data_IF_832363365522
#
_entry.id   IF_832363365522
#
_cell.length_a   1.000
_cell.length_b   1.000
_cell.length_c   1.000
_cell.angle_alpha   90.00
_cell.angle_beta   90.00
_cell.angle_gamma   90.00
#
_symmetry.space_group_name_H-M   'P 1'
#
loop_
_entity.id
_entity.type
_entity.pdbx_description
1 polymer ?
#
# COMPACT_ATOMS: atom_id res chain seq x y z
N UNK A 1 -0.32 -22.31 7.70
CA UNK A 1 0.18 -21.11 7.65
C UNK A 1 -0.90 -19.60 8.48
N UNK A 2 -0.74 -19.31 8.67
CA UNK A 2 -1.49 -18.00 9.49
C UNK A 2 -1.58 -17.16 8.35
N UNK A 3 -3.09 -17.06 8.54
CA UNK A 3 -3.95 -16.43 7.66
C UNK A 3 -4.14 -14.97 7.69
N UNK A 4 -3.71 -14.29 6.76
CA UNK A 4 -3.76 -12.37 6.89
C UNK A 4 -4.99 -12.03 6.95
N UNK A 5 -5.03 -11.06 7.66
CA UNK A 5 -6.74 -10.13 7.89
C UNK A 5 -6.30 -8.95 7.41
N UNK A 6 -7.20 -9.20 6.89
CA UNK A 6 -7.56 -7.33 6.35
C UNK A 6 -6.76 -5.81 7.50
N UNK A 7 -6.38 -5.28 6.78
CA UNK A 7 -5.62 -3.85 7.79
C UNK A 7 -6.71 -3.21 8.08
N UNK A 8 -7.39 -2.96 9.14
CA UNK A 8 -8.10 -2.19 9.72
C UNK A 8 -7.82 -0.65 9.73
N UNK A 9 -6.59 -0.44 10.26
CA UNK A 9 -5.94 0.69 11.05
C UNK A 9 -4.31 0.49 10.70
N UNK A 10 -3.87 1.71 9.91
CA UNK A 10 -2.19 1.49 10.09
C UNK A 10 -1.84 1.91 11.59
N UNK A 11 -0.67 1.37 12.06
CA UNK A 11 -0.21 1.64 13.23
C UNK A 11 0.65 2.63 12.88
N UNK A 12 1.37 3.41 14.10
CA UNK A 12 2.13 4.84 13.67
C UNK A 12 3.92 4.51 12.98
N UNK A 13 4.18 3.23 13.52
CA UNK A 13 5.01 2.76 12.50
C UNK A 13 4.76 2.14 11.26
N UNK A 14 3.74 1.52 11.02
CA UNK A 14 3.56 1.53 9.47
C UNK A 14 3.22 2.67 8.65
N UNK A 15 3.08 4.17 9.41
CA UNK A 15 2.61 4.92 8.73
C UNK A 15 3.60 6.02 7.96
N UNK A 16 5.22 5.88 9.29
CA UNK A 16 6.34 6.59 9.09
C UNK A 16 6.79 5.29 8.46
N UNK A 17 6.49 3.83 7.81
CA UNK A 17 7.32 3.21 6.92
C UNK A 17 6.84 3.56 5.74
N UNK A 18 5.46 3.66 5.66
CA UNK A 18 5.14 4.06 4.28
C UNK A 18 5.48 5.62 3.48
N UNK A 19 5.55 6.62 4.87
CA UNK A 19 5.79 7.70 3.85
C UNK A 19 7.37 7.63 3.54
N UNK A 20 8.46 6.92 4.37
CA UNK A 20 9.81 7.07 3.66
C UNK A 20 9.37 6.12 2.53
N UNK A 21 9.17 5.33 2.07
CA UNK A 21 8.51 4.39 1.09
C UNK A 21 8.65 5.50 0.33
N UNK A 22 7.17 6.39 0.35
CA UNK A 22 6.70 7.26 -0.56
C UNK A 22 7.85 8.27 -0.69
N UNK A 23 8.76 8.62 0.04
CA UNK A 23 9.39 9.86 -0.33
C UNK A 23 10.60 9.26 -1.39
N UNK A 24 11.27 7.93 -0.76
CA UNK A 24 12.65 7.39 -1.65
C UNK A 24 11.62 7.23 -2.73
N UNK A 25 10.73 6.72 -3.16
CA UNK A 25 10.08 6.21 -4.18
C UNK A 25 10.49 4.75 -4.27
N UNK A 26 10.40 4.01 -3.32
CA UNK A 26 10.31 2.79 -2.89
C UNK A 26 9.39 2.06 -3.79
N UNK A 27 9.72 0.55 -3.96
CA UNK A 27 8.36 -0.22 -4.15
C UNK A 27 8.35 -1.09 -3.17
N UNK A 28 6.58 -1.17 -3.25
CA UNK A 28 5.73 -1.89 -1.64
C UNK A 28 5.76 -3.12 -2.36
N UNK A 29 4.92 -3.92 -1.58
CA UNK A 29 4.44 -4.92 -1.75
C UNK A 29 2.91 -5.15 -1.26
N UNK A 30 2.03 -5.08 -1.65
CA UNK A 30 0.68 -4.62 -1.40
C UNK A 30 -0.07 -6.26 -1.42
N UNK A 31 -1.11 -6.34 -0.58
CA UNK A 31 -1.76 -8.39 -0.63
C UNK A 31 -2.94 -7.61 -0.82
N UNK A 32 -4.05 -7.76 -1.55
CA UNK A 32 -5.50 -7.67 -2.07
C UNK A 32 -5.64 -8.81 -1.88
N UNK A 33 -6.75 -9.91 -1.92
CA UNK A 33 -7.72 -11.15 -1.45
C UNK A 33 -6.63 -11.94 -2.54
N UNK A 34 -5.63 -12.28 -1.31
CA UNK A 34 -4.64 -13.17 -1.93
C UNK A 34 -3.54 -12.96 -2.54
N UNK A 35 -3.91 -11.67 -3.84
CA UNK A 35 -3.19 -11.48 -4.80
C UNK A 35 -1.97 -10.38 -4.28
N UNK A 36 -0.37 -10.86 -4.50
CA UNK A 36 0.51 -9.29 -4.17
C UNK A 36 0.93 -8.76 -5.82
N UNK A 37 0.76 -7.04 -5.32
CA UNK A 37 0.66 -6.44 -6.01
C UNK A 37 2.11 -5.76 -5.81
N UNK A 38 2.99 -5.52 -7.08
CA UNK A 38 4.37 -4.40 -6.76
C UNK A 38 3.71 -3.75 -7.13
N UNK A 39 3.94 -2.08 -6.36
CA UNK A 39 3.77 -1.12 -7.02
C UNK A 39 4.80 0.15 -5.87
N UNK A 40 4.64 1.60 -6.52
CA UNK A 40 5.19 2.30 -6.07
C UNK A 40 3.93 3.40 -5.81
N UNK A 41 4.20 4.22 -4.37
CA UNK A 41 3.03 4.56 -3.78
C UNK A 41 3.63 5.80 -4.28
N UNK A 42 2.70 6.87 -4.82
CA UNK A 42 2.80 8.28 -5.02
C UNK A 42 2.23 9.05 -3.80
N UNK A 43 1.41 8.93 -3.23
CA UNK A 43 0.80 9.59 -2.04
C UNK A 43 -0.24 8.80 -1.27
N UNK A 44 -0.49 8.51 0.09
CA UNK A 44 -1.31 8.65 0.86
C UNK A 44 -2.55 9.08 1.32
N UNK A 45 -3.69 9.37 0.62
CA UNK A 45 -4.77 10.45 1.03
C UNK A 45 -5.86 9.50 1.35
N UNK A 46 -6.99 10.53 1.82
CA UNK A 46 -8.42 10.31 2.03
C UNK A 46 -9.31 10.67 0.86
N UNK A 47 -10.36 9.21 0.56
CA UNK A 47 -11.17 9.26 -0.36
C UNK A 47 -12.68 8.88 -0.14
N UNK A 48 -13.26 10.41 0.22
CA UNK A 48 -14.51 10.12 0.79
C UNK A 48 -14.55 9.36 1.93
N UNK A 49 -13.53 10.20 3.21
CA UNK A 49 -13.36 9.59 3.62
C UNK A 49 -12.50 8.73 4.38
N UNK A 50 -11.86 7.47 3.54
CA UNK A 50 -10.98 6.51 3.50
C UNK A 50 -9.85 6.48 2.77
N UNK A 51 -8.96 5.95 4.00
CA UNK A 51 -8.00 6.47 3.35
C UNK A 51 -6.99 5.33 2.11
N UNK A 52 -6.58 5.49 1.34
CA UNK A 52 -6.13 5.44 -0.06
C UNK A 52 -4.38 5.68 -0.37
N UNK A 53 -4.41 4.54 -0.99
CA UNK A 53 -2.78 4.58 -1.61
C UNK A 53 -3.32 4.63 -3.02
N UNK A 54 -2.58 5.83 -3.97
CA UNK A 54 -2.51 6.68 -5.07
C UNK A 54 -1.10 5.89 -5.52
N UNK A 55 -0.97 4.77 -6.22
CA UNK A 55 0.07 4.07 -7.08
C UNK A 55 0.09 4.12 -8.25
N UNK A 56 1.04 3.35 -8.71
CA UNK A 56 1.08 3.27 -9.99
C UNK A 56 2.23 2.39 -10.18
N UNK A 57 1.63 1.17 -11.48
CA UNK A 57 2.78 0.21 -11.77
C UNK A 57 4.04 0.22 -11.87
N UNK A 58 5.45 -0.61 -11.20
CA UNK A 58 6.74 0.19 -11.67
C UNK A 58 7.21 -0.13 -13.00
N UNK A 59 6.39 -0.77 -13.58
CA UNK A 59 6.76 -1.48 -15.28
C UNK A 59 6.03 -1.09 -16.16
N UNK A 60 4.66 -0.50 -16.27
CA UNK A 60 4.26 -0.26 -16.71
C UNK A 60 3.58 1.51 -16.87
N UNK A 61 3.83 1.73 -15.76
CA UNK A 61 3.13 2.59 -15.17
C UNK A 61 1.62 3.08 -15.02
N UNK A 62 0.78 1.92 -14.96
CA UNK A 62 -0.47 2.11 -14.43
C UNK A 62 -0.99 2.91 -13.44
N UNK A 63 -1.81 3.54 -13.28
CA UNK A 63 -2.23 4.14 -12.24
C UNK A 63 -3.28 3.28 -11.59
N UNK A 64 -2.95 3.03 -10.04
CA UNK A 64 -4.01 2.39 -9.34
C UNK A 64 -4.37 2.78 -7.88
N UNK A 65 -6.14 2.85 -7.40
CA UNK A 65 -5.81 3.29 -6.04
C UNK A 65 -6.09 1.93 -5.66
N UNK A 66 -5.36 1.65 -4.12
CA UNK A 66 -5.91 1.05 -3.43
C UNK A 66 -6.29 1.46 -1.85
N UNK A 67 -7.63 0.74 -1.64
CA UNK A 67 -8.10 1.03 -0.33
C UNK A 67 -7.04 0.62 0.74
N UNK A 68 -6.61 1.27 2.05
CA UNK A 68 -5.85 0.53 3.30
C UNK A 68 -7.14 -0.83 3.48
N UNK A 69 -8.37 -0.19 3.68
CA UNK A 69 -9.60 -1.27 4.45
C UNK A 69 -9.26 -2.63 3.53
N UNK A 70 -8.92 -2.45 2.09
CA UNK A 70 -9.16 -3.57 1.55
C UNK A 70 -7.91 -4.53 1.27
N UNK A 71 -6.81 -3.99 1.79
CA UNK A 71 -5.38 -4.27 1.87
C UNK A 71 -5.29 -5.81 3.10
N UNK A 72 -4.54 -6.99 2.91
CA UNK A 72 -3.82 -7.82 3.72
C UNK A 72 -2.62 -7.97 4.79
N UNK A 73 -2.42 -6.82 3.84
CA UNK A 73 -0.55 -6.79 4.20
C UNK A 73 -0.05 -5.55 3.31
N UNK A 74 1.16 -4.98 4.08
CA UNK A 74 1.98 -3.84 3.32
C UNK A 74 3.57 -3.73 3.44
N UNK A 75 4.21 -4.74 2.71
CA UNK A 75 5.75 -4.43 2.72
C UNK A 75 6.86 -3.87 2.05
N UNK A 76 7.73 -2.87 2.56
CA UNK A 76 8.82 -2.51 1.93
C UNK A 76 9.32 -3.56 1.17
N UNK A 77 9.84 -3.40 -0.48
CA UNK A 77 10.58 -4.17 -0.83
C UNK A 77 11.80 -4.04 -0.88
N UNK A 78 12.80 -4.58 -0.61
CA UNK A 78 14.34 -3.95 -0.33
C UNK A 78 15.42 -4.39 -1.41
#
# INVERSE_FOLDING_TARGET
MPRRHKITQLTAAQYDALERAIADGRRLSVWRRGTEFVVVVDRLHLVGGREALEAHHPTTGDHLTLYIVELEGIEVVR
#
